data_IF_680597305879
#
_entry.id   IF_680597305879
#
_cell.length_a   1.000
_cell.length_b   1.000
_cell.length_c   1.000
_cell.angle_alpha   90.00
_cell.angle_beta   90.00
_cell.angle_gamma   90.00
#
_symmetry.space_group_name_H-M   'P 1'
#
loop_
_entity.id
_entity.type
_entity.pdbx_description
1 polymer ?
#
# COMPACT_ATOMS: atom_id res chain seq x y z
N UNK A 1 -21.16 -13.59 37.85
CA UNK A 1 -20.60 -13.56 37.01
C UNK A 1 -19.23 -13.97 37.48
N UNK A 2 -18.43 -15.13 37.40
CA UNK A 2 -17.24 -15.66 37.33
C UNK A 2 -16.40 -15.84 36.67
N UNK A 3 -15.60 -14.39 36.19
CA UNK A 3 -14.32 -15.13 35.72
C UNK A 3 -12.87 -15.43 36.09
N UNK A 4 -13.54 -16.65 35.67
CA UNK A 4 -12.32 -17.81 36.15
C UNK A 4 -11.06 -17.68 35.62
N UNK A 5 -9.65 -16.79 36.03
CA UNK A 5 -8.69 -16.54 35.60
C UNK A 5 -7.87 -18.27 35.70
N UNK A 6 -7.79 -18.04 33.95
CA UNK A 6 -7.07 -19.11 33.55
C UNK A 6 -5.70 -19.33 33.90
N UNK A 7 -5.32 -20.45 34.23
CA UNK A 7 -3.47 -20.93 34.73
C UNK A 7 -2.70 -21.01 33.41
N UNK A 8 -1.68 -20.50 33.88
CA UNK A 8 -0.85 -20.59 32.73
C UNK A 8 -0.95 -21.67 31.91
N UNK A 9 -0.79 -22.87 32.40
CA UNK A 9 -0.96 -24.73 32.06
C UNK A 9 -2.14 -24.91 31.32
N UNK A 10 -3.29 -24.23 32.03
CA UNK A 10 -4.54 -24.04 30.79
C UNK A 10 -4.50 -23.22 29.61
N UNK A 11 -4.29 -21.99 29.68
CA UNK A 11 -3.91 -21.55 28.60
C UNK A 11 -2.32 -21.94 27.89
N UNK A 12 -1.34 -22.95 28.23
CA UNK A 12 -0.64 -23.83 27.74
C UNK A 12 -1.17 -24.85 26.91
N UNK A 13 -1.75 -25.64 27.66
CA UNK A 13 -3.23 -26.47 27.08
C UNK A 13 -3.50 -26.61 25.71
N UNK A 14 -4.69 -24.78 26.08
CA UNK A 14 -5.25 -24.55 25.44
C UNK A 14 -4.62 -24.82 23.70
N UNK A 15 -3.73 -24.25 23.98
CA UNK A 15 -2.46 -23.71 22.82
C UNK A 15 -2.08 -24.94 22.36
N UNK A 16 -1.89 -25.96 22.95
CA UNK A 16 -2.09 -27.15 22.85
C UNK A 16 -2.31 -27.77 21.44
N UNK A 17 -3.61 -27.89 22.35
CA UNK A 17 -4.81 -28.96 21.53
C UNK A 17 -5.08 -28.29 19.97
N UNK A 18 -5.03 -26.23 20.47
CA UNK A 18 -5.24 -25.96 19.11
C UNK A 18 -4.13 -25.93 18.29
N UNK A 19 -2.59 -26.45 18.61
CA UNK A 19 -1.86 -26.90 17.58
C UNK A 19 -1.86 -28.47 17.37
N UNK A 20 -2.70 -29.09 17.91
CA UNK A 20 -2.77 -30.49 17.36
C UNK A 20 -3.92 -30.52 15.79
N UNK A 21 -4.81 -29.78 16.11
CA UNK A 21 -5.96 -29.35 14.54
C UNK A 21 -5.20 -28.60 13.84
N UNK A 22 -3.84 -28.55 13.65
CA UNK A 22 -3.80 -27.73 12.69
C UNK A 22 -3.36 -28.53 11.69
N UNK A 23 -3.07 -28.43 10.36
CA UNK A 23 -2.90 -29.22 9.02
C UNK A 23 -1.20 -28.85 9.22
N UNK A 24 -0.36 -29.81 8.45
CA UNK A 24 0.98 -29.74 8.35
C UNK A 24 1.72 -27.75 7.50
N UNK A 25 0.24 -27.82 6.38
CA UNK A 25 0.54 -26.49 5.66
C UNK A 25 0.28 -25.07 6.52
N UNK A 26 -1.09 -25.59 8.02
CA UNK A 26 -1.09 -24.19 8.55
C UNK A 26 0.00 -24.04 9.75
N UNK A 27 0.73 -25.37 9.97
CA UNK A 27 1.95 -25.05 11.47
C UNK A 27 2.80 -24.32 10.10
N UNK A 28 3.52 -25.05 8.86
CA UNK A 28 3.99 -24.21 8.00
C UNK A 28 4.11 -22.44 8.12
N UNK A 29 2.77 -22.47 7.63
CA UNK A 29 2.31 -20.89 7.00
C UNK A 29 2.55 -20.17 8.64
N UNK A 30 2.43 -20.65 10.26
CA UNK A 30 2.90 -19.88 11.27
C UNK A 30 4.42 -19.55 11.47
N UNK A 31 4.81 -20.88 11.03
CA UNK A 31 6.47 -20.89 11.33
C UNK A 31 7.50 -19.69 10.29
N UNK A 32 6.26 -19.38 9.41
CA UNK A 32 7.26 -18.71 7.64
C UNK A 32 6.85 -17.14 8.61
N UNK A 33 5.17 -17.01 9.22
CA UNK A 33 4.92 -15.90 9.31
C UNK A 33 5.65 -15.38 10.77
N UNK A 34 6.14 -16.29 11.82
CA UNK A 34 7.00 -15.87 12.55
C UNK A 34 8.47 -15.23 12.26
N UNK A 35 8.89 -16.41 11.32
CA UNK A 35 10.11 -15.80 10.96
C UNK A 35 10.58 -14.61 9.55
N UNK A 36 9.37 -14.32 9.16
CA UNK A 36 9.01 -13.54 8.31
C UNK A 36 8.87 -11.84 9.08
N UNK A 37 7.78 -11.87 9.98
CA UNK A 37 7.44 -10.54 10.89
C UNK A 37 8.31 -9.63 10.94
N UNK A 38 9.86 -10.25 11.59
CA UNK A 38 10.74 -9.36 11.96
C UNK A 38 11.21 -8.39 10.71
N UNK A 39 11.60 -9.12 9.70
CA UNK A 39 12.30 -8.69 8.29
C UNK A 39 11.09 -7.98 7.72
N UNK A 40 10.16 -8.26 7.56
CA UNK A 40 8.89 -7.10 7.08
C UNK A 40 8.87 -6.00 7.95
N UNK A 41 8.81 -6.06 8.85
CA UNK A 41 8.33 -5.03 10.11
C UNK A 41 9.67 -4.27 9.52
N UNK A 42 11.16 -4.35 9.96
CA UNK A 42 12.33 -3.54 9.48
C UNK A 42 12.54 -2.98 7.98
N UNK A 43 11.89 -3.78 7.28
CA UNK A 43 11.72 -3.13 5.82
C UNK A 43 11.02 -2.50 5.31
N UNK A 44 9.55 -2.31 5.91
CA UNK A 44 8.68 -1.18 6.01
C UNK A 44 8.85 -0.27 7.28
N UNK A 45 9.85 -0.11 8.07
CA UNK A 45 10.02 0.88 8.64
C UNK A 45 11.63 1.63 8.21
N UNK A 46 11.82 0.75 7.16
CA UNK A 46 13.09 1.53 6.45
C UNK A 46 14.58 1.10 6.95
N UNK A 47 14.82 -0.16 8.10
CA UNK A 47 15.64 -0.17 8.41
C UNK A 47 16.80 -1.25 7.66
N UNK A 48 15.81 -1.85 6.98
CA UNK A 48 16.72 -2.47 5.74
C UNK A 48 16.22 -2.29 4.52
N UNK A 49 17.25 -2.75 3.56
CA UNK A 49 16.72 -2.47 2.12
C UNK A 49 16.46 -3.48 1.52
N UNK A 50 16.15 -3.62 0.18
CA UNK A 50 15.91 -5.30 -0.62
C UNK A 50 17.12 -5.89 -0.61
N UNK A 51 17.88 -5.09 -0.22
CA UNK A 51 19.30 -6.31 -0.43
C UNK A 51 19.69 -6.85 1.16
N UNK A 52 19.37 -6.34 1.99
CA UNK A 52 19.06 -7.50 3.31
C UNK A 52 17.88 -8.14 3.32
N UNK A 53 16.63 -7.72 2.56
CA UNK A 53 15.69 -9.05 2.11
C UNK A 53 16.26 -10.14 2.03
N UNK A 54 17.11 -9.98 0.73
CA UNK A 54 17.66 -11.21 0.02
C UNK A 54 18.97 -11.92 0.92
N UNK A 55 19.68 -10.99 1.50
CA UNK A 55 20.70 -12.01 2.00
C UNK A 55 19.86 -12.60 3.18
N UNK A 56 18.98 -12.20 3.65
CA UNK A 56 17.96 -12.77 4.82
C UNK A 56 16.85 -14.27 4.74
N UNK A 57 16.87 -14.45 3.33
CA UNK A 57 16.21 -15.00 2.44
C UNK A 57 16.52 -16.41 1.89
N UNK A 58 18.05 -15.99 1.42
CA UNK A 58 18.93 -16.40 0.48
C UNK A 58 19.03 -18.35 0.46
N UNK A 59 18.72 -18.82 1.75
CA UNK A 59 18.92 -20.65 1.38
C UNK A 59 17.53 -20.78 2.41
N UNK A 60 16.47 -19.81 2.17
CA UNK A 60 14.92 -20.30 2.79
C UNK A 60 14.14 -20.81 2.06
N UNK A 61 13.63 -22.02 2.37
CA UNK A 61 12.11 -22.79 1.77
C UNK A 61 11.70 -22.39 0.39
N UNK A 62 11.37 -23.08 -0.36
CA UNK A 62 10.24 -21.83 -0.85
C UNK A 62 9.03 -21.41 -1.25
N UNK A 63 8.52 -21.83 0.38
CA UNK A 63 6.81 -21.86 0.95
C UNK A 63 6.79 -20.09 1.82
N UNK A 64 8.42 -20.35 2.20
CA UNK A 64 8.92 -18.97 3.08
C UNK A 64 9.17 -17.82 1.88
N UNK A 65 9.33 -17.75 0.93
CA UNK A 65 9.67 -17.17 -0.25
C UNK A 65 8.64 -16.88 -0.87
N UNK A 66 8.01 -17.66 -1.37
CA UNK A 66 6.07 -16.97 -1.89
C UNK A 66 5.59 -16.15 -0.68
N UNK A 67 5.71 -16.63 0.61
CA UNK A 67 4.85 -15.72 1.53
C UNK A 67 5.83 -14.33 1.92
N UNK A 68 6.99 -14.08 1.78
CA UNK A 68 7.64 -13.08 1.75
C UNK A 68 7.44 -12.18 0.36
N UNK A 69 6.94 -12.90 -0.53
CA UNK A 69 6.67 -12.20 -1.94
C UNK A 69 5.42 -11.73 -1.74
N UNK A 70 3.94 -12.60 -1.13
CA UNK A 70 3.26 -12.13 -1.23
C UNK A 70 2.70 -11.17 -0.16
N UNK A 71 3.74 -11.25 1.34
CA UNK A 71 3.39 -10.11 2.05
C UNK A 71 3.90 -8.59 1.45
N UNK A 72 5.44 -9.06 0.34
CA UNK A 72 5.33 -7.47 -0.38
C UNK A 72 3.93 -6.96 -1.12
N UNK A 73 4.01 -7.77 -1.84
CA UNK A 73 3.01 -7.74 -2.84
C UNK A 73 1.58 -6.92 -2.15
N UNK A 74 1.09 -7.70 -1.50
CA UNK A 74 -0.27 -7.27 -0.52
C UNK A 74 0.57 -6.06 0.15
N UNK A 75 1.04 -5.25 0.80
CA UNK A 75 1.90 -4.24 1.09
C UNK A 75 1.94 -2.65 -0.03
N UNK A 76 1.91 -3.09 -1.27
CA UNK A 76 1.68 -2.06 -2.33
C UNK A 76 0.14 -1.57 -2.48
N UNK A 77 0.04 0.00 -2.06
CA UNK A 77 -1.17 0.71 -2.47
C UNK A 77 -0.72 1.61 -2.90
N UNK A 78 -1.96 2.61 -3.74
CA UNK A 78 -1.92 2.95 -4.54
C UNK A 78 -1.69 4.62 -4.06
N UNK A 79 -1.60 4.68 -2.78
CA UNK A 79 -1.16 5.82 -2.12
C UNK A 79 -0.09 5.99 -1.58
N UNK A 80 0.97 4.53 -1.65
CA UNK A 80 2.66 4.79 -1.33
C UNK A 80 2.88 5.87 -2.11
N UNK A 81 4.11 6.36 -1.70
CA UNK A 81 5.01 7.77 -2.43
C UNK A 81 5.93 6.64 -3.42
N UNK A 82 6.24 7.08 -4.48
CA UNK A 82 6.82 6.60 -5.47
C UNK A 82 7.69 6.13 -5.61
N UNK A 83 8.93 6.73 -4.32
CA UNK A 83 10.01 6.12 -3.78
C UNK A 83 9.90 4.63 -3.10
N UNK A 84 9.07 4.87 -2.40
CA UNK A 84 8.54 3.59 -1.41
C UNK A 84 7.59 2.85 -2.29
N UNK A 85 7.11 2.82 -3.52
CA UNK A 85 6.61 1.56 -4.20
C UNK A 85 7.91 0.98 -4.88
N UNK A 86 8.96 1.93 -5.40
CA UNK A 86 10.34 1.88 -5.93
C UNK A 86 10.92 0.56 -5.40
N UNK A 87 10.98 0.60 -3.75
CA UNK A 87 11.77 0.31 -3.09
C UNK A 87 10.89 -1.18 -2.86
N UNK A 88 9.77 -1.17 -2.19
CA UNK A 88 8.95 -2.45 -2.11
C UNK A 88 8.90 -3.65 -3.54
N UNK A 89 8.94 -2.67 -5.07
CA UNK A 89 9.30 -3.44 -6.04
C UNK A 89 10.50 -3.86 -6.21
N UNK A 90 11.90 -3.54 -5.57
CA UNK A 90 12.90 -3.97 -5.74
C UNK A 90 13.18 -4.83 -4.59
N UNK A 91 12.32 -5.06 -3.29
CA UNK A 91 12.28 -6.09 -2.84
C UNK A 91 11.39 -7.49 -2.99
N UNK A 92 10.40 -7.36 -3.77
CA UNK A 92 9.73 -8.22 -4.67
C UNK A 92 10.64 -8.81 -5.73
N UNK A 93 10.97 -8.43 -6.53
CA UNK A 93 12.28 -9.20 -7.31
C UNK A 93 13.51 -9.57 -6.53
N UNK A 94 13.78 -9.14 -5.63
CA UNK A 94 15.20 -9.33 -5.02
C UNK A 94 14.15 -10.74 -4.41
N UNK A 95 13.28 -10.93 -3.60
CA UNK A 95 12.80 -12.42 -3.84
C UNK A 95 12.33 -13.15 -4.65
N UNK A 96 12.20 -12.94 -5.60
CA UNK A 96 11.94 -13.72 -6.84
C UNK A 96 13.21 -14.15 -7.07
N UNK A 97 14.11 -13.42 -7.35
CA UNK A 97 15.63 -14.09 -7.44
C UNK A 97 16.27 -14.90 -6.91
N UNK A 98 15.82 -15.35 -5.78
CA UNK A 98 16.15 -16.49 -5.11
C UNK A 98 15.12 -17.88 -5.74
N UNK A 99 14.32 -17.71 -6.00
CA UNK A 99 13.43 -18.85 -6.17
C UNK A 99 14.35 -19.64 -7.84
N UNK A 100 14.38 -21.49 -7.94
CA UNK A 100 15.25 -22.10 -8.94
C UNK A 100 14.12 -21.50 -9.91
N UNK A 101 12.74 -21.62 -9.73
CA UNK A 101 11.67 -21.26 -11.23
C UNK A 101 10.94 -19.79 -11.33
N UNK A 102 11.96 -18.71 -12.22
CA UNK A 102 11.70 -17.38 -11.69
C UNK A 102 10.67 -17.29 -13.08
N UNK A 103 10.04 -16.26 -12.46
CA UNK A 103 8.96 -15.70 -13.04
C UNK A 103 9.14 -14.09 -13.21
N UNK A 104 10.49 -13.74 -12.78
CA UNK A 104 10.87 -12.32 -13.05
C UNK A 104 10.63 -11.73 -13.82
N UNK A 105 10.32 -12.05 -15.22
CA UNK A 105 10.54 -10.92 -16.24
C UNK A 105 8.80 -10.44 -16.25
N UNK A 106 7.77 -11.57 -16.13
CA UNK A 106 6.11 -10.81 -16.00
C UNK A 106 6.31 -10.21 -14.48
N UNK A 107 6.79 -10.54 -13.54
CA UNK A 107 6.92 -9.83 -12.27
C UNK A 107 7.32 -8.21 -12.78
N UNK A 108 8.05 -8.28 -13.44
CA UNK A 108 9.05 -6.96 -13.31
C UNK A 108 8.14 -6.02 -14.60
N UNK A 109 7.52 -6.93 -15.45
CA UNK A 109 6.61 -5.97 -16.33
C UNK A 109 5.52 -5.79 -15.99
N UNK A 110 4.84 -6.55 -14.43
CA UNK A 110 3.68 -5.69 -13.67
C UNK A 110 4.28 -4.90 -12.83
N UNK A 111 5.07 -4.96 -11.91
CA UNK A 111 5.66 -3.88 -11.44
C UNK A 111 6.13 -2.40 -11.93
N UNK A 112 6.61 -2.38 -13.21
CA UNK A 112 6.78 -1.33 -13.89
C UNK A 112 5.32 -0.49 -14.61
N UNK A 113 4.33 -1.60 -14.70
CA UNK A 113 3.25 -0.83 -15.11
C UNK A 113 2.45 -0.28 -13.63
N UNK A 114 2.59 -0.87 -12.68
CA UNK A 114 2.39 0.07 -11.13
C UNK A 114 3.25 1.50 -11.48
N UNK A 115 4.32 1.23 -11.40
CA UNK A 115 5.02 2.72 -11.45
C UNK A 115 4.70 3.76 -12.38
N UNK A 116 4.20 3.05 -13.89
CA UNK A 116 4.18 4.22 -14.88
C UNK A 116 2.37 4.51 -14.78
N UNK A 117 1.46 3.69 -14.14
CA UNK A 117 0.26 4.07 -13.48
C UNK A 117 0.09 5.23 -12.28
N UNK A 118 1.29 5.42 -11.61
CA UNK A 118 1.14 6.24 -10.66
C UNK A 118 2.29 7.36 -11.62
N UNK A 119 3.41 7.58 -12.23
CA UNK A 119 3.77 8.85 -12.94
C UNK A 119 2.52 9.53 -13.78
N UNK A 120 1.41 8.42 -14.20
CA UNK A 120 0.71 9.10 -15.33
C UNK A 120 -0.61 9.87 -14.49
N UNK A 121 -0.72 9.12 -13.64
CA UNK A 121 -2.30 9.79 -11.94
C UNK A 121 -1.65 10.85 -11.51
N UNK A 122 0.05 11.32 -11.24
CA UNK A 122 0.82 12.16 -11.04
C UNK A 122 0.76 13.51 -12.09
N UNK A 123 0.66 13.55 -13.76
CA UNK A 123 0.90 13.83 -14.44
C UNK A 123 -0.84 14.86 -14.61
N UNK A 124 -1.59 13.46 -14.41
CA UNK A 124 -2.92 13.95 -14.97
C UNK A 124 -3.77 14.56 -13.62
N UNK A 125 -3.36 14.55 -12.59
CA UNK A 125 -3.86 15.34 -11.45
C UNK A 125 -3.18 16.86 -11.32
N UNK A 126 -2.03 16.74 -11.72
CA UNK A 126 -0.95 18.21 -11.94
C UNK A 126 -1.52 19.00 -12.79
N UNK A 127 -2.27 18.43 -14.09
CA UNK A 127 -3.08 18.93 -15.20
C UNK A 127 -4.33 19.76 -14.69
N UNK A 128 -4.96 18.68 -14.39
CA UNK A 128 -6.35 19.22 -14.09
C UNK A 128 -6.80 20.09 -12.82
N UNK A 129 -5.73 20.48 -12.16
CA UNK A 129 -5.30 21.15 -10.94
C UNK A 129 -5.00 22.50 -11.22
N UNK A 130 -3.83 22.42 -12.39
CA UNK A 130 -3.40 23.66 -12.84
C UNK A 130 -4.82 24.39 -14.08
N UNK A 131 -5.42 23.37 -14.22
CA UNK A 131 -6.73 24.12 -15.30
C UNK A 131 -8.08 24.74 -14.67
N UNK A 132 -7.68 24.17 -12.93
CA UNK A 132 -8.56 24.53 -12.49
C UNK A 132 -8.11 26.06 -11.39
N UNK A 133 -6.79 25.93 -11.96
CA UNK A 133 -6.23 26.90 -10.88
C UNK A 133 -6.15 28.14 -11.94
N UNK A 134 -6.21 28.51 -13.16
CA UNK A 134 -6.58 28.97 -14.20
C UNK A 134 -7.88 29.78 -14.66
N UNK A 135 -8.67 29.10 -14.78
CA UNK A 135 -10.06 28.74 -13.88
C UNK A 135 -10.53 29.95 -13.27
N UNK A 136 -9.95 29.91 -11.86
CA UNK A 136 -10.51 30.49 -10.58
C UNK A 136 -9.13 31.88 -10.61
N UNK A 137 -8.32 32.00 -11.26
CA UNK A 137 -7.25 32.87 -11.67
C UNK A 137 -8.26 34.05 -12.31
N UNK A 138 -8.67 33.30 -13.88
CA UNK A 138 -9.70 34.14 -14.82
C UNK A 138 -11.26 35.05 -14.28
N UNK A 139 -11.30 33.88 -12.51
CA UNK A 139 -12.78 34.80 -11.89
C UNK A 139 -12.56 34.87 -10.50
N UNK A 140 -11.98 36.39 -10.15
CA UNK A 140 -11.59 36.49 -8.68
C UNK A 140 -12.55 36.49 -8.14
N UNK A 141 -13.94 36.47 -8.00
CA UNK A 141 -15.61 35.88 -7.12
C UNK A 141 -15.24 34.24 -6.72
N UNK A 142 -14.79 33.85 -7.66
CA UNK A 142 -14.57 32.39 -6.94
C UNK A 142 -13.40 32.07 -6.01
N UNK A 143 -12.44 33.26 -5.72
CA UNK A 143 -11.91 33.06 -4.68
C UNK A 143 -12.54 33.76 -2.98
N UNK A 144 -13.35 33.97 -3.65
CA UNK A 144 -14.68 34.80 -1.99
C UNK A 144 -15.54 33.95 -1.30
N UNK A 145 -15.09 33.74 -0.14
CA UNK A 145 -16.30 32.80 0.89
C UNK A 145 -16.74 33.90 1.68
N UNK A 146 -18.17 33.64 2.18
CA UNK A 146 -18.77 34.25 3.41
C UNK A 146 -18.89 33.22 3.62
N UNK A 147 -18.59 33.64 5.48
CA UNK A 147 -18.95 32.49 6.45
C UNK A 147 -19.52 33.65 7.70
N UNK A 148 -20.09 32.88 8.25
CA UNK A 148 -20.87 33.12 9.65
C UNK A 148 -20.17 32.88 10.72
N UNK A 149 -19.63 33.45 11.60
CA UNK A 149 -19.56 33.90 13.05
C UNK A 149 -19.43 34.57 13.79
N UNK A 150 -20.46 34.21 14.98
CA UNK A 150 -20.98 35.17 16.09
C UNK A 150 -21.84 35.82 16.00
N UNK A 151 -22.73 35.58 14.40
CA UNK A 151 -23.68 36.48 13.98
C UNK A 151 -23.22 37.41 13.15
N UNK A 152 -21.58 37.68 12.63
CA UNK A 152 -21.34 38.52 11.73
C UNK A 152 -20.97 37.76 10.85
N UNK A 153 -21.38 38.17 9.25
CA UNK A 153 -20.85 37.67 7.92
C UNK A 153 -19.69 38.18 7.73
N UNK A 154 -18.32 37.68 7.65
CA UNK A 154 -16.77 38.09 7.18
C UNK A 154 -17.14 37.18 6.23
N UNK A 155 -16.62 37.95 5.08
CA UNK A 155 -15.93 37.51 3.52
C UNK A 155 -14.49 37.36 3.43
N UNK A 156 -14.01 36.21 3.44
CA UNK A 156 -12.77 35.36 3.42
C UNK A 156 -12.16 35.72 1.78
N UNK A 157 -11.48 35.91 1.68
CA UNK A 157 -10.50 35.45 0.21
C UNK A 157 -9.86 34.86 0.21
N UNK A 158 -9.56 33.93 -0.14
CA UNK A 158 -8.53 32.86 -0.48
C UNK A 158 -6.92 33.47 -1.51
N UNK A 159 -6.33 32.35 -1.77
CA UNK A 159 -5.44 32.40 -2.02
C UNK A 159 -6.18 31.60 -3.50
N UNK A 160 -5.83 31.44 -4.76
CA UNK A 160 -6.01 30.95 -5.77
C UNK A 160 -5.90 28.79 -5.18
N UNK A 161 -4.84 28.83 -5.19
CA UNK A 161 -4.65 27.49 -4.95
C UNK A 161 -5.71 26.69 -3.85
N UNK A 162 -6.29 27.31 -2.66
CA UNK A 162 -6.96 27.50 -1.60
C UNK A 162 -8.65 27.50 -2.39
N UNK A 163 -8.80 27.91 -3.02
CA UNK A 163 -9.96 28.31 -3.66
C UNK A 163 -10.30 26.93 -4.55
N UNK A 164 -8.88 26.68 -5.17
CA UNK A 164 -9.56 25.06 -6.29
C UNK A 164 -9.27 24.39 -5.23
N UNK A 165 -8.86 23.93 -4.04
CA UNK A 165 -9.00 22.43 -3.25
C UNK A 165 -10.14 22.58 -2.43
N UNK A 166 -10.93 23.63 -2.25
CA UNK A 166 -12.38 24.08 -1.51
C UNK A 166 -13.21 23.91 -2.64
N UNK A 167 -12.90 23.83 -4.55
CA UNK A 167 -13.99 23.80 -5.26
C UNK A 167 -14.37 22.21 -5.17
N UNK A 168 -15.84 22.53 -5.50
CA UNK A 168 -16.88 20.83 -5.58
C UNK A 168 -16.36 20.29 -6.29
N UNK A 169 -15.87 20.59 -7.71
CA UNK A 169 -15.78 19.77 -8.98
C UNK A 169 -14.81 19.81 -8.80
N UNK A 170 -13.40 19.94 -7.97
CA UNK A 170 -12.06 19.40 -7.98
C UNK A 170 -12.26 18.40 -6.89
N UNK A 171 -13.19 18.37 -6.04
CA UNK A 171 -13.25 17.37 -5.01
C UNK A 171 -13.90 16.10 -5.28
N UNK A 172 -14.64 16.36 -6.63
CA UNK A 172 -15.41 15.53 -7.04
C UNK A 172 -14.66 14.24 -7.89
N UNK A 173 -13.47 15.04 -8.63
CA UNK A 173 -13.14 14.78 -9.75
C UNK A 173 -11.61 13.89 -8.54
N UNK A 174 -10.96 14.53 -7.96
CA UNK A 174 -10.64 13.73 -7.28
C UNK A 174 -10.75 12.38 -6.92
N UNK A 175 -12.24 12.15 -5.87
CA UNK A 175 -13.19 11.12 -5.59
C UNK A 175 -12.85 9.90 -6.78
N UNK A 176 -13.36 10.60 -8.06
CA UNK A 176 -13.40 9.88 -8.94
C UNK A 176 -12.20 9.12 -9.46
N UNK A 177 -10.95 10.24 -9.75
CA UNK A 177 -9.72 10.32 -9.50
C UNK A 177 -8.80 8.65 -9.06
N UNK A 178 -9.41 8.78 -7.82
CA UNK A 178 -8.70 7.84 -6.58
C UNK A 178 -9.44 6.40 -6.97
N UNK A 179 -10.69 6.43 -7.03
CA UNK A 179 -11.57 5.54 -7.32
C UNK A 179 -11.08 4.79 -8.86
N UNK A 180 -10.59 5.52 -9.74
CA UNK A 180 -10.52 4.73 -11.16
C UNK A 180 -8.86 4.10 -10.81
N UNK A 181 -7.94 4.99 -10.30
CA UNK A 181 -6.51 4.66 -10.26
C UNK A 181 -6.34 3.68 -9.37
N UNK A 182 -7.10 3.73 -8.06
CA UNK A 182 -7.28 1.99 -7.21
C UNK A 182 -7.63 1.14 -7.94
N UNK A 183 -8.69 1.11 -8.27
CA UNK A 183 -9.13 0.22 -9.33
C UNK A 183 -8.41 -0.69 -10.16
N UNK A 184 -7.83 0.45 -11.35
CA UNK A 184 -6.41 -0.08 -12.05
C UNK A 184 -5.04 -0.70 -11.27
N UNK A 185 -5.23 -0.60 -10.51
CA UNK A 185 -3.60 -0.66 -9.49
C UNK A 185 -3.90 -1.99 -8.69
N UNK A 186 -5.27 -2.12 -8.27
CA UNK A 186 -5.59 -3.29 -8.04
C UNK A 186 -5.79 -4.78 -8.77
N UNK A 187 -5.94 -4.55 -9.61
CA UNK A 187 -6.26 -5.31 -11.22
C UNK A 187 -4.31 -5.65 -11.63
N UNK A 188 -3.46 -4.42 -11.65
CA UNK A 188 -2.13 -5.15 -11.91
C UNK A 188 -1.62 -5.78 -11.08
N UNK A 189 -2.01 -5.59 -9.38
CA UNK A 189 -1.66 -6.30 -8.26
C UNK A 189 -2.14 -8.11 -8.73
N UNK A 190 -3.25 -7.79 -8.76
CA UNK A 190 -4.39 -9.05 -8.94
C UNK A 190 -3.27 -10.05 -10.46
N UNK A 191 -3.16 -9.68 -11.43
CA UNK A 191 -2.00 -9.69 -12.29
C UNK A 191 -0.88 -10.72 -11.95
N UNK A 192 0.26 -9.60 -10.92
CA UNK A 192 1.18 -10.12 -10.53
C UNK A 192 1.30 -11.39 -9.78
N UNK A 193 -0.04 -11.44 -8.55
CA UNK A 193 -0.04 -12.46 -7.77
C UNK A 193 -0.29 -13.65 -8.56
N UNK A 194 -0.56 -13.97 -9.78
CA UNK A 194 -0.63 -15.36 -10.72
C UNK A 194 0.82 -15.92 -11.21
N UNK A 195 1.71 -15.06 -10.98
CA UNK A 195 3.13 -15.66 -10.73
C UNK A 195 3.76 -15.76 -9.82
N UNK A 196 3.06 -15.90 -9.00
CA UNK A 196 3.55 -15.97 -7.33
C UNK A 196 3.31 -18.19 -6.94
N UNK A 197 4.20 -18.51 -7.90
CA UNK A 197 3.95 -20.31 -8.01
C UNK A 197 4.80 -20.63 -6.64
#
# INVERSE_FOLDING_TARGET
MNDKIKTAMEIAMEKAAMLEDLSEEEKERIENEKKLSPIMAGFYRNEIGPEKIWEKLKNEKLSLLKQAQLNLIESLKFTLEQEELKKRNKGIIAVESLKKEQKTSAIQQGLSMLENLKRQAEAEKNQVFNDFKKAVEKNPQARTRIIEQSGAKIVLKLSTEDAVTQNPQWKQFLADFEKRYEGEFTKVIGQIKKYII
#
